data_IF_733034033479
#
_entry.id   IF_733034033479
#
_cell.length_a   1.000
_cell.length_b   1.000
_cell.length_c   1.000
_cell.angle_alpha   90.00
_cell.angle_beta   90.00
_cell.angle_gamma   90.00
#
_symmetry.space_group_name_H-M   'P 1'
#
loop_
_entity.id
_entity.type
_entity.pdbx_description
1 polymer ?
#
# COMPACT_ATOMS: atom_id res chain seq x y z
N UNK A 1 2.60 5.24 16.99
CA UNK A 1 0.94 5.15 17.18
C UNK A 1 0.30 4.04 17.40
N UNK A 2 0.39 2.67 16.45
CA UNK A 2 0.04 1.83 17.22
C UNK A 2 -0.12 1.10 18.72
N UNK A 3 0.78 1.51 19.12
CA UNK A 3 1.30 0.54 20.69
C UNK A 3 0.35 1.46 21.63
N UNK A 4 -0.31 2.87 21.21
CA UNK A 4 -1.16 3.63 22.73
C UNK A 4 -2.32 2.41 22.06
N UNK A 5 -2.80 1.91 20.66
CA UNK A 5 -4.39 1.78 20.16
C UNK A 5 -4.43 0.48 21.01
N UNK A 6 -3.65 -0.10 20.91
CA UNK A 6 -2.96 -1.87 21.25
C UNK A 6 -3.55 -1.50 23.30
N UNK A 7 -2.67 -0.99 23.97
CA UNK A 7 -3.07 -0.73 24.97
C UNK A 7 -4.30 -0.21 25.56
N UNK A 8 -5.21 0.89 24.63
CA UNK A 8 -6.66 1.23 24.90
C UNK A 8 -7.80 -0.10 24.70
N UNK A 9 -7.45 -0.55 23.80
CA UNK A 9 -7.86 -1.73 22.83
C UNK A 9 -8.12 -3.09 24.22
N UNK A 10 -7.31 -3.16 24.24
CA UNK A 10 -6.70 -4.31 25.83
C UNK A 10 -7.53 -4.12 27.10
N UNK A 11 -7.31 -2.28 27.43
CA UNK A 11 -7.77 -2.01 28.12
C UNK A 11 -9.28 -1.91 28.61
N UNK A 12 -10.27 -1.43 27.56
CA UNK A 12 -11.60 -1.45 27.11
C UNK A 12 -11.79 -3.02 27.40
N UNK A 13 -11.45 -4.09 26.36
CA UNK A 13 -11.46 -5.43 26.36
C UNK A 13 -11.43 -6.18 27.83
N UNK A 14 -10.67 -6.06 28.66
CA UNK A 14 -10.56 -6.22 29.98
C UNK A 14 -11.67 -5.80 31.14
N UNK A 15 -12.11 -4.58 30.87
CA UNK A 15 -12.89 -3.74 31.53
C UNK A 15 -14.13 -4.36 31.39
N UNK A 16 -14.69 -4.78 29.74
CA UNK A 16 -16.01 -4.36 29.60
C UNK A 16 -16.41 -5.95 29.25
N UNK A 17 -15.40 -6.81 29.38
CA UNK A 17 -15.37 -8.35 28.63
C UNK A 17 -15.91 -8.82 27.60
N UNK A 18 -17.18 -9.11 27.44
CA UNK A 18 -18.22 -9.46 26.54
C UNK A 18 -19.08 -8.36 25.84
N UNK A 19 -18.71 -7.07 26.78
CA UNK A 19 -20.13 -5.97 26.02
C UNK A 19 -18.86 -5.76 24.61
N UNK A 20 -17.32 -5.67 24.56
CA UNK A 20 -16.72 -5.11 23.73
C UNK A 20 -16.10 -6.23 22.84
N UNK A 21 -16.13 -6.23 21.56
CA UNK A 21 -15.86 -7.11 20.31
C UNK A 21 -14.61 -5.81 19.74
N UNK A 22 -13.24 -6.33 19.91
CA UNK A 22 -12.14 -5.70 19.54
C UNK A 22 -11.65 -6.32 18.42
N UNK A 23 -11.67 -5.58 17.09
CA UNK A 23 -10.66 -5.28 16.30
C UNK A 23 -9.41 -4.85 15.88
N UNK A 24 -8.29 -5.73 15.62
CA UNK A 24 -7.28 -4.84 15.19
C UNK A 24 -6.42 -5.18 13.86
N UNK A 25 -5.93 -3.79 13.49
CA UNK A 25 -6.07 -3.79 12.00
C UNK A 25 -4.27 -4.20 12.29
N UNK A 26 -3.56 -4.79 11.39
CA UNK A 26 -2.19 -5.11 11.40
C UNK A 26 -1.68 -6.18 12.57
N UNK A 27 -0.69 -6.50 12.51
CA UNK A 27 0.03 -7.44 13.95
C UNK A 27 -0.06 -6.49 15.28
N UNK A 28 -1.10 -6.88 16.20
CA UNK A 28 -0.45 -5.50 17.59
C UNK A 28 0.93 -5.92 18.31
N UNK A 29 1.91 -6.81 17.84
CA UNK A 29 2.92 -7.58 18.68
C UNK A 29 2.30 -7.60 19.99
N UNK A 30 1.57 -8.54 20.22
CA UNK A 30 1.03 -8.19 21.72
C UNK A 30 0.82 -9.50 22.06
N UNK A 31 -0.12 -10.51 22.82
CA UNK A 31 -0.79 -11.06 23.30
C UNK A 31 -2.06 -11.26 22.50
N UNK A 32 -2.03 -11.64 21.36
CA UNK A 32 -3.23 -12.15 20.40
C UNK A 32 -4.67 -12.33 21.01
N UNK A 33 -4.43 -13.31 22.09
CA UNK A 33 -5.81 -13.64 22.48
C UNK A 33 -6.72 -12.32 22.65
N UNK A 34 -6.15 -10.95 22.91
CA UNK A 34 -6.51 -10.60 24.03
C UNK A 34 -7.78 -9.61 22.67
N UNK A 35 -7.60 -10.33 21.58
CA UNK A 35 -8.50 -9.41 20.46
C UNK A 35 -9.50 -10.42 20.08
N UNK A 36 -10.63 -9.95 19.56
CA UNK A 36 -11.50 -10.88 18.87
C UNK A 36 -11.76 -11.38 17.65
N UNK A 37 -10.70 -10.53 17.05
CA UNK A 37 -10.57 -9.97 15.79
C UNK A 37 -9.13 -9.17 15.40
N UNK A 38 -7.95 -10.28 14.69
CA UNK A 38 -7.20 -9.48 13.70
C UNK A 38 -7.54 -9.37 12.54
N UNK A 39 -6.92 -8.45 11.62
CA UNK A 39 -6.73 -8.39 10.09
C UNK A 39 -5.18 -7.82 10.11
N UNK A 40 -4.81 -8.72 9.34
CA UNK A 40 -3.05 -8.82 8.88
C UNK A 40 -2.76 -9.24 7.72
N UNK A 41 -2.17 -8.28 7.40
CA UNK A 41 -1.13 -8.68 5.65
C UNK A 41 -0.42 -9.99 6.03
N UNK A 42 -1.07 -11.13 4.69
CA UNK A 42 -0.14 -12.73 4.82
C UNK A 42 0.99 -12.17 4.91
N UNK A 43 2.07 -11.06 4.40
CA UNK A 43 3.42 -11.42 4.49
C UNK A 43 3.70 -11.04 6.41
N UNK A 44 3.18 -10.81 7.35
CA UNK A 44 3.49 -10.81 8.50
C UNK A 44 3.13 -11.95 8.75
N UNK A 45 2.85 -13.08 8.38
CA UNK A 45 2.61 -14.47 8.78
C UNK A 45 1.95 -14.96 10.04
N UNK A 46 1.17 -13.97 10.42
CA UNK A 46 -0.19 -14.40 11.43
C UNK A 46 -0.78 -15.04 11.41
N UNK A 47 -0.42 -16.67 11.61
CA UNK A 47 -0.59 -17.90 12.14
C UNK A 47 -1.94 -17.96 13.39
N UNK A 48 -2.64 -17.16 13.27
CA UNK A 48 -3.50 -17.39 14.34
C UNK A 48 -5.35 -17.65 14.14
N UNK A 49 -5.97 -18.49 15.13
CA UNK A 49 -7.40 -18.42 14.64
C UNK A 49 -8.39 -17.22 14.84
N UNK A 50 -7.99 -16.25 15.13
CA UNK A 50 -8.68 -14.78 15.31
C UNK A 50 -8.03 -14.32 14.38
N UNK A 51 -7.16 -14.44 12.87
CA UNK A 51 -6.48 -13.54 12.59
C UNK A 51 -7.29 -13.99 10.88
N UNK A 52 -7.77 -12.69 10.46
CA UNK A 52 -8.00 -12.92 8.79
C UNK A 52 -7.03 -12.11 7.92
N UNK A 53 -6.39 -13.34 7.35
CA UNK A 53 -4.95 -12.80 6.63
C UNK A 53 -5.41 -11.47 5.18
N UNK A 54 -4.63 -10.50 4.73
CA UNK A 54 -5.17 -9.89 4.09
C UNK A 54 -3.58 -9.98 2.59
N UNK A 55 -3.87 -10.10 1.22
CA UNK A 55 -2.85 -9.70 0.45
C UNK A 55 -2.02 -8.28 0.45
N UNK A 56 -3.11 -7.36 0.86
CA UNK A 56 -2.52 -6.11 0.47
C UNK A 56 -2.68 -5.62 1.87
N UNK A 57 -1.94 -4.34 2.14
CA UNK A 57 -2.25 -3.47 3.88
C UNK A 57 -3.33 -2.73 3.33
N UNK A 58 -4.40 -2.68 4.44
CA UNK A 58 -5.58 -1.82 4.22
C UNK A 58 -4.95 -0.48 4.35
N UNK A 59 -5.59 0.22 4.03
CA UNK A 59 -5.80 1.79 3.58
C UNK A 59 -7.07 2.11 3.64
N UNK A 60 -6.93 3.67 3.84
CA UNK A 60 -8.70 4.24 3.40
C UNK A 60 -8.47 5.01 2.13
N UNK A 61 -7.85 4.86 1.22
CA UNK A 61 -7.65 5.68 -0.43
C UNK A 61 -9.35 5.31 -0.98
N UNK A 62 -9.26 6.55 -1.37
CA UNK A 62 -10.57 6.70 -2.52
C UNK A 62 -10.24 6.19 -3.73
N UNK A 63 -10.81 5.64 -4.43
CA UNK A 63 -10.93 5.05 -5.96
C UNK A 63 -12.12 5.72 -6.85
N UNK A 64 -12.23 6.14 -7.69
CA UNK A 64 -13.01 6.92 -9.02
C UNK A 64 -12.72 5.74 -9.66
N UNK A 65 -13.36 4.79 -10.00
CA UNK A 65 -13.31 3.52 -11.19
C UNK A 65 -14.43 3.80 -12.44
N UNK A 66 -14.79 4.94 -12.62
CA UNK A 66 -15.94 5.57 -13.38
C UNK A 66 -14.65 6.65 -14.18
N UNK A 67 -14.01 6.94 -13.91
CA UNK A 67 -13.04 7.74 -14.35
C UNK A 67 -12.37 7.29 -15.31
N UNK A 68 -12.29 7.97 -16.66
CA UNK A 68 -11.50 7.64 -18.13
C UNK A 68 -10.17 7.59 -17.76
N UNK A 69 -9.48 6.26 -17.95
CA UNK A 69 -7.97 6.61 -17.72
C UNK A 69 -7.01 7.56 -18.72
N UNK A 70 -6.08 8.31 -18.46
CA UNK A 70 -5.18 8.97 -19.15
C UNK A 70 -4.10 8.13 -19.62
N UNK A 71 -3.51 8.75 -20.91
CA UNK A 71 -2.07 8.46 -21.00
C UNK A 71 -1.00 9.27 -20.23
N UNK A 72 -1.31 8.92 -18.96
CA UNK A 72 -0.43 9.79 -17.57
C UNK A 72 0.34 7.88 -17.07
N UNK A 73 1.87 8.26 -16.57
CA UNK A 73 2.02 7.58 -15.54
C UNK A 73 2.20 8.48 -14.01
N UNK A 74 2.05 7.68 -13.47
CA UNK A 74 2.62 7.85 -11.89
C UNK A 74 3.47 7.26 -11.53
N UNK A 75 4.39 8.09 -11.60
CA UNK A 75 5.63 7.52 -10.77
C UNK A 75 6.03 8.26 -8.83
N UNK A 76 5.62 7.07 -8.04
CA UNK A 76 5.26 7.42 -6.58
C UNK A 76 6.73 6.68 -6.07
N UNK A 77 7.24 7.84 -5.64
CA UNK A 77 8.69 7.66 -4.97
C UNK A 77 8.75 7.64 -3.54
N UNK A 78 9.07 6.71 -3.01
CA UNK A 78 9.52 6.66 -1.13
C UNK A 78 10.72 7.13 -0.92
N UNK A 79 11.68 6.32 0.45
CA UNK A 79 12.41 7.34 0.81
C UNK A 79 13.07 6.72 1.54
N UNK A 80 14.34 6.85 2.18
CA UNK A 80 15.11 6.18 3.15
C UNK A 80 14.10 5.53 4.36
N UNK A 81 14.49 4.42 4.74
CA UNK A 81 14.08 3.76 5.63
C UNK A 81 14.90 2.92 6.57
N UNK A 82 14.73 2.05 7.58
CA UNK A 82 15.81 1.16 8.33
C UNK A 82 16.32 0.15 7.53
N UNK A 83 15.45 0.38 6.41
CA UNK A 83 16.06 -1.21 5.29
C UNK A 83 16.42 -0.70 4.02
N UNK A 84 15.90 0.51 3.74
CA UNK A 84 16.04 0.59 2.10
C UNK A 84 17.02 2.34 1.99
N UNK A 85 17.90 2.26 2.01
CA UNK A 85 18.83 3.77 1.54
C UNK A 85 18.12 4.31 0.32
N UNK A 86 18.12 5.52 0.35
CA UNK A 86 17.40 6.71 -0.65
C UNK A 86 18.91 7.25 -1.27
N UNK A 87 20.01 6.60 -1.75
CA UNK A 87 21.36 7.45 -2.15
C UNK A 87 21.17 8.20 -3.30
N UNK A 88 22.45 8.78 -3.31
CA UNK A 88 22.56 10.03 -4.29
C UNK A 88 22.53 9.09 -5.97
N UNK A 89 22.51 7.60 -6.34
CA UNK A 89 22.91 6.79 -7.19
C UNK A 89 21.12 5.84 -7.46
N UNK A 90 20.81 6.64 -6.69
CA UNK A 90 19.11 6.00 -6.96
C UNK A 90 18.47 7.17 -7.30
N UNK A 91 18.75 8.32 -6.87
CA UNK A 91 18.44 9.50 -7.21
C UNK A 91 18.66 9.70 -8.56
N UNK A 92 19.76 9.50 -9.13
CA UNK A 92 20.57 9.91 -10.26
C UNK A 92 19.59 8.72 -11.25
N UNK A 93 19.80 7.53 -11.13
CA UNK A 93 18.65 6.39 -11.71
C UNK A 93 17.18 7.06 -11.72
N UNK A 94 16.43 7.52 -10.48
CA UNK A 94 15.31 7.83 -10.75
C UNK A 94 15.42 9.05 -11.93
N UNK A 95 15.99 9.80 -11.53
CA UNK A 95 15.84 11.21 -12.55
C UNK A 95 16.35 10.84 -13.77
N UNK A 96 17.37 10.25 -14.23
CA UNK A 96 17.38 9.34 -15.66
C UNK A 96 16.33 8.78 -16.29
N UNK A 97 15.65 8.15 -15.59
CA UNK A 97 14.41 7.18 -15.91
C UNK A 97 12.89 7.71 -16.05
N UNK A 98 13.04 8.95 -15.48
CA UNK A 98 11.95 9.98 -15.48
C UNK A 98 12.42 10.80 -16.68
N UNK A 99 13.20 10.95 -17.06
CA UNK A 99 13.72 12.03 -18.47
C UNK A 99 13.34 11.15 -19.79
N UNK A 100 13.91 9.47 -19.73
CA UNK A 100 13.43 9.09 -20.42
C UNK A 100 12.57 8.85 -20.42
N UNK A 101 11.01 8.46 -19.65
CA UNK A 101 9.93 8.05 -19.76
C UNK A 101 9.07 8.93 -20.35
N UNK A 102 9.64 10.63 -20.18
CA UNK A 102 8.73 11.66 -20.32
C UNK A 102 9.14 12.18 -21.80
N UNK A 103 9.49 11.64 -22.74
CA UNK A 103 9.56 11.58 -24.08
C UNK A 103 8.47 11.34 -24.85
N UNK A 104 7.64 10.56 -23.77
CA UNK A 104 6.63 9.63 -24.76
C UNK A 104 5.23 9.76 -24.37
N UNK A 105 5.34 10.10 -22.83
CA UNK A 105 4.42 10.14 -21.85
C UNK A 105 4.58 11.49 -20.68
N UNK A 106 3.29 11.39 -20.12
CA UNK A 106 3.10 12.23 -19.62
C UNK A 106 3.26 11.78 -18.09
N UNK A 107 3.88 12.13 -17.02
CA UNK A 107 4.67 11.64 -15.85
C UNK A 107 3.77 12.50 -14.34
N UNK A 108 3.29 11.77 -13.84
CA UNK A 108 3.08 12.31 -12.23
C UNK A 108 4.00 12.10 -11.56
N UNK A 109 4.08 12.92 -10.84
CA UNK A 109 5.84 12.50 -9.73
C UNK A 109 5.37 12.43 -8.57
N UNK A 110 5.44 11.59 -7.36
CA UNK A 110 4.63 12.11 -6.40
C UNK A 110 5.30 11.76 -5.29
N UNK A 111 6.28 12.12 -4.75
CA UNK A 111 6.98 11.81 -3.46
C UNK A 111 6.02 12.05 -2.21
N UNK A 112 6.86 10.62 -1.41
CA UNK A 112 6.27 10.33 -0.18
C UNK A 112 6.76 11.43 0.92
N UNK A 113 6.27 11.21 2.05
CA UNK A 113 6.67 12.00 3.40
C UNK A 113 8.10 11.78 3.60
N UNK A 114 8.83 10.69 3.00
CA UNK A 114 10.13 9.81 3.16
C UNK A 114 11.27 10.13 2.32
N UNK A 115 10.54 11.12 1.26
CA UNK A 115 11.54 11.53 -0.06
C UNK A 115 12.43 12.39 0.36
N UNK A 116 13.38 12.86 0.43
CA UNK A 116 14.32 13.37 1.13
C UNK A 116 13.88 14.64 0.08
N UNK A 117 14.08 15.99 0.79
CA UNK A 117 13.73 17.65 0.74
C UNK A 117 14.33 18.19 -0.39
N UNK A 118 15.81 17.69 0.13
CA UNK A 118 16.74 18.02 -1.54
C UNK A 118 16.92 17.25 -2.57
N UNK A 119 15.90 16.37 -2.38
CA UNK A 119 15.63 15.53 -3.62
C UNK A 119 14.57 16.06 -4.66
N UNK A 120 13.52 16.48 -3.58
CA UNK A 120 12.34 17.16 -3.86
C UNK A 120 12.42 17.98 -4.59
N UNK A 121 12.92 19.09 -4.25
CA UNK A 121 13.92 20.16 -4.84
C UNK A 121 14.78 20.20 -6.42
N UNK A 122 15.59 19.13 -6.35
CA UNK A 122 16.43 18.43 -7.36
C UNK A 122 15.04 18.13 -8.85
N UNK A 123 14.03 17.93 -8.37
CA UNK A 123 13.15 17.12 -8.94
C UNK A 123 12.32 18.28 -9.61
N UNK A 124 11.89 19.38 -8.83
CA UNK A 124 11.39 20.36 -9.30
C UNK A 124 11.83 21.70 -10.40
N UNK A 125 13.40 21.38 -9.96
CA UNK A 125 14.32 22.15 -10.67
C UNK A 125 14.12 21.95 -12.87
N UNK A 126 13.45 20.28 -12.39
CA UNK A 126 13.67 19.63 -14.43
C UNK A 126 12.70 20.36 -14.77
N UNK A 127 13.15 21.20 -15.99
CA UNK A 127 12.60 21.97 -17.26
C UNK A 127 11.70 20.87 -17.59
N UNK A 128 10.41 20.33 -17.99
CA UNK A 128 10.34 19.15 -18.16
C UNK A 128 8.62 19.38 -18.23
N UNK A 129 7.90 19.36 -19.01
CA UNK A 129 6.47 19.83 -19.41
C UNK A 129 5.66 18.87 -19.09
N UNK A 130 6.40 17.64 -19.37
CA UNK A 130 5.89 16.18 -19.43
C UNK A 130 6.02 15.72 -18.07
N UNK A 131 6.79 16.29 -17.07
CA UNK A 131 6.66 15.67 -15.39
C UNK A 131 5.71 17.04 -14.92
N UNK A 132 5.15 16.75 -14.13
CA UNK A 132 4.20 16.95 -12.92
C UNK A 132 4.49 16.32 -12.04
N UNK A 133 5.46 17.45 -10.65
CA UNK A 133 5.25 17.27 -9.40
C UNK A 133 4.30 17.52 -8.36
N UNK A 134 4.08 16.46 -7.87
CA UNK A 134 3.02 16.63 -6.75
C UNK A 134 3.50 16.49 -5.64
N UNK A 135 3.50 17.28 -4.67
CA UNK A 135 3.74 17.63 -3.30
C UNK A 135 2.88 17.25 -2.17
N UNK A 136 2.06 17.40 -2.36
CA UNK A 136 0.85 18.33 -1.46
C UNK A 136 -0.34 16.81 -1.40
N UNK A 137 -0.37 15.97 -1.73
CA UNK A 137 -1.34 14.67 -1.41
C UNK A 137 -1.14 14.55 -0.98
N UNK A 138 -1.49 14.64 0.90
CA UNK A 138 -1.43 14.30 1.66
C UNK A 138 -3.63 13.59 2.11
N UNK A 139 -4.22 14.15 1.22
CA UNK A 139 -5.66 13.52 1.70
C UNK A 139 -5.81 12.25 0.58
N UNK A 140 -6.30 11.51 1.50
CA UNK A 140 -7.06 10.27 0.67
C UNK A 140 -7.85 10.11 -0.91
N UNK A 141 -8.49 11.12 -0.81
CA UNK A 141 -9.45 11.67 -1.77
C UNK A 141 -8.90 11.67 -2.98
N UNK A 142 -7.66 12.85 -3.07
CA UNK A 142 -6.73 13.25 -4.05
C UNK A 142 -5.76 12.91 -4.52
N UNK A 143 -5.15 11.91 -3.78
CA UNK A 143 -4.30 10.94 -4.25
C UNK A 143 -4.94 9.64 -4.54
N UNK A 144 -6.03 8.93 -4.18
CA UNK A 144 -6.91 8.11 -4.72
C UNK A 144 -7.55 8.36 -6.38
N UNK A 145 -7.74 9.47 -6.56
CA UNK A 145 -8.12 10.36 -7.51
C UNK A 145 -7.20 10.37 -8.62
N UNK A 146 -5.66 10.87 -8.36
CA UNK A 146 -4.55 10.92 -9.02
C UNK A 146 -4.36 9.10 -9.22
N UNK A 147 -4.97 8.47 -8.59
CA UNK A 147 -4.11 6.71 -8.92
C UNK A 147 -5.46 5.97 -9.93
N UNK A 148 -6.26 6.57 -9.98
CA UNK A 148 -7.68 6.30 -10.45
C UNK A 148 -7.33 6.62 -11.97
N UNK A 149 -6.58 7.58 -11.92
CA UNK A 149 -6.90 8.38 -13.68
C UNK A 149 -5.99 7.74 -14.82
N UNK A 150 -4.67 6.84 -13.97
CA UNK A 150 -3.10 6.91 -14.94
C UNK A 150 -3.46 5.43 -15.84
N UNK A 151 -3.12 5.67 -16.43
CA UNK A 151 -3.06 3.92 -17.20
C UNK A 151 -1.97 3.07 -16.89
N UNK A 152 -0.96 3.59 -16.01
CA UNK A 152 0.28 2.86 -15.21
C UNK A 152 1.07 3.28 -14.23
N UNK A 153 1.62 2.89 -13.41
CA UNK A 153 1.78 3.08 -12.00
C UNK A 153 3.30 2.33 -11.64
N UNK A 154 4.56 3.18 -11.29
CA UNK A 154 5.83 2.90 -11.08
C UNK A 154 5.56 3.36 -9.65
N UNK A 155 6.06 2.53 -8.83
CA UNK A 155 6.37 2.44 -6.89
C UNK A 155 7.55 2.02 -6.90
N UNK A 156 8.71 2.66 -6.13
CA UNK A 156 9.53 2.17 -5.41
C UNK A 156 9.23 0.99 -4.61
N UNK A 157 10.34 0.58 -4.25
CA UNK A 157 9.74 -1.02 -3.39
C UNK A 157 10.04 -0.85 -2.00
N UNK A 158 10.39 0.28 -1.49
CA UNK A 158 10.57 0.71 -0.12
C UNK A 158 9.44 0.77 0.79
N UNK A 159 8.08 0.37 0.34
CA UNK A 159 6.80 0.86 0.91
C UNK A 159 5.94 -0.54 0.45
N UNK A 160 5.63 -1.40 1.28
CA UNK A 160 4.17 -1.73 1.01
C UNK A 160 3.16 -1.78 0.74
N UNK A 161 2.67 -0.10 1.56
CA UNK A 161 1.33 0.44 1.78
C UNK A 161 1.55 1.23 0.64
N UNK A 162 2.59 1.86 -0.16
CA UNK A 162 2.42 2.51 -1.61
C UNK A 162 2.16 1.69 -2.90
N UNK A 163 2.71 0.52 -2.14
CA UNK A 163 2.72 -0.66 -3.02
C UNK A 163 0.93 -0.84 -3.70
N UNK A 164 0.54 -1.39 -2.25
CA UNK A 164 -0.72 -2.03 -1.82
C UNK A 164 -1.83 -0.81 -2.42
N UNK A 165 -1.35 0.74 -1.80
CA UNK A 165 -2.44 1.96 -2.51
C UNK A 165 -2.24 1.35 -4.20
N UNK A 166 -1.22 1.72 -4.30
CA UNK A 166 -1.38 1.73 -6.56
C UNK A 166 -2.06 -0.03 -6.67
N UNK A 167 -1.87 -0.69 -6.45
CA UNK A 167 -2.57 -1.99 -7.03
C UNK A 167 -4.30 -1.95 -6.85
N UNK A 168 -4.43 -1.04 -5.40
CA UNK A 168 -5.91 -1.21 -5.04
C UNK A 168 -6.89 -0.47 -6.46
N UNK A 169 -5.70 0.56 -7.16
CA UNK A 169 -6.11 1.31 -8.23
C UNK A 169 -6.64 0.36 -8.97
N UNK A 170 -6.41 -0.65 -9.29
CA UNK A 170 -6.50 -1.96 -10.63
C UNK A 170 -5.87 -1.31 -11.59
N UNK A 171 -4.73 -0.16 -11.55
CA UNK A 171 -4.13 -0.25 -12.48
C UNK A 171 -2.79 -0.80 -12.49
N UNK A 172 -2.13 -1.28 -13.88
CA UNK A 172 -1.25 -2.12 -13.95
C UNK A 172 0.11 -1.12 -13.24
N UNK A 173 0.61 -1.80 -12.23
CA UNK A 173 1.73 -1.24 -11.49
C UNK A 173 2.96 -1.98 -11.54
N UNK A 174 4.24 -1.22 -11.43
CA UNK A 174 5.53 -1.65 -11.95
C UNK A 174 6.61 -1.21 -10.38
N UNK A 175 7.26 -1.90 -9.86
CA UNK A 175 7.94 -2.66 -8.94
C UNK A 175 9.28 -1.82 -9.51
N UNK A 176 9.77 -0.24 -8.70
CA UNK A 176 11.36 0.09 -9.10
C UNK A 176 11.89 -0.16 -7.64
N UNK A 177 13.10 -0.68 -8.02
CA UNK A 177 13.87 -1.52 -7.26
C UNK A 177 15.14 -0.49 -7.52
N UNK A 178 15.69 -0.46 -6.52
CA UNK A 178 17.18 0.38 -5.60
C UNK A 178 17.92 -0.99 -6.01
N UNK A 179 19.48 -0.37 -6.43
CA UNK A 179 20.62 -1.20 -6.16
C UNK A 179 20.80 -1.03 -4.57
N UNK A 180 20.28 -2.57 -3.82
CA UNK A 180 20.53 -2.90 -2.73
C UNK A 180 21.09 -3.94 -2.56
N UNK A 181 22.22 -4.24 -1.22
CA UNK A 181 22.91 -5.62 -1.33
C UNK A 181 21.55 -6.74 -0.35
N UNK A 182 20.36 -6.01 0.32
CA UNK A 182 19.75 -6.93 0.78
C UNK A 182 18.33 -6.72 0.86
N UNK A 183 17.29 -7.30 0.36
CA UNK A 183 15.86 -6.55 0.63
C UNK A 183 15.31 -7.78 1.96
N UNK A 184 14.76 -7.38 3.23
CA UNK A 184 13.78 -7.76 3.64
C UNK A 184 12.87 -8.94 4.09
N UNK A 185 13.40 -10.25 4.16
CA UNK A 185 12.29 -11.46 4.16
C UNK A 185 10.37 -10.82 4.20
N UNK A 186 10.46 -10.21 5.00
CA UNK A 186 9.14 -9.50 4.73
C UNK A 186 8.97 -8.63 3.52
N UNK A 187 9.43 -7.75 2.88
CA UNK A 187 9.09 -7.09 1.23
C UNK A 187 9.50 -8.32 -0.02
N UNK A 188 10.08 -9.21 0.40
CA UNK A 188 10.32 -10.27 -0.83
C UNK A 188 9.41 -11.03 -0.71
N UNK A 189 8.60 -11.77 0.42
CA UNK A 189 7.24 -12.40 0.77
C UNK A 189 6.45 -11.49 -0.15
N UNK A 190 6.07 -10.05 0.32
CA UNK A 190 4.82 -9.45 -0.14
C UNK A 190 4.92 -9.13 -1.86
N UNK A 191 6.24 -8.83 -1.92
CA UNK A 191 6.55 -8.70 -3.57
C UNK A 191 6.48 -10.21 -4.31
N UNK A 192 6.88 -11.08 -3.82
CA UNK A 192 6.97 -12.78 -4.76
C UNK A 192 5.38 -12.78 -4.40
N UNK A 193 4.33 -12.39 -3.66
CA UNK A 193 3.07 -13.12 -3.46
C UNK A 193 2.08 -12.25 -4.26
N UNK A 194 2.10 -10.71 -3.83
CA UNK A 194 1.82 -9.93 -5.25
C UNK A 194 2.30 -10.12 -7.06
N UNK A 195 3.50 -10.22 -7.16
CA UNK A 195 4.20 -11.02 -8.36
C UNK A 195 3.37 -12.10 -9.29
N UNK A 196 3.17 -13.18 -8.26
CA UNK A 196 2.64 -14.46 -8.20
C UNK A 196 1.19 -14.09 -8.95
N UNK A 197 0.30 -12.96 -8.28
CA UNK A 197 -1.04 -13.43 -8.56
C UNK A 197 -1.08 -12.16 -9.70
N UNK A 198 -0.10 -11.44 -10.36
CA UNK A 198 -0.31 -11.00 -11.56
C UNK A 198 -0.57 -9.23 -11.29
N UNK A 199 -0.21 -8.91 -9.54
CA UNK A 199 -0.71 -7.64 -9.45
C UNK A 199 0.21 -7.13 -9.53
N UNK A 200 1.90 -7.35 -9.90
CA UNK A 200 2.71 -6.38 -9.57
C UNK A 200 3.94 -7.14 -10.82
N UNK A 201 4.51 -6.18 -11.64
CA UNK A 201 5.70 -6.39 -12.65
C UNK A 201 6.47 -6.02 -12.19
N UNK A 202 7.87 -6.01 -12.82
CA UNK A 202 9.02 -5.41 -12.31
C UNK A 202 9.11 -4.48 -13.56
N UNK A 203 10.05 -2.56 -12.86
CA UNK A 203 10.33 -1.93 -13.90
C UNK A 203 10.91 -2.19 -14.98
N UNK A 204 10.46 -2.25 -16.15
CA UNK A 204 11.65 -1.81 -17.35
C UNK A 204 11.24 -0.42 -18.02
N UNK A 205 11.77 0.32 -19.07
CA UNK A 205 11.63 1.07 -19.70
C UNK A 205 10.90 1.08 -21.00
N UNK A 206 10.41 -0.51 -21.60
CA UNK A 206 9.41 -0.54 -22.52
C UNK A 206 8.42 -1.78 -21.84
N UNK A 207 8.28 -0.81 -20.74
CA UNK A 207 6.90 -1.37 -20.18
C UNK A 207 5.33 -0.84 -20.79
N UNK A 208 4.40 -1.91 -20.48
CA UNK A 208 3.01 -1.65 -21.35
C UNK A 208 1.92 -1.71 -20.08
N UNK A 209 0.70 -0.45 -20.18
CA UNK A 209 0.28 -0.73 -19.53
C UNK A 209 -0.94 -1.79 -19.45
N UNK A 210 -0.98 -2.68 -18.47
CA UNK A 210 -2.16 -3.59 -17.87
C UNK A 210 -2.94 -3.14 -17.13
N UNK A 211 -4.29 -3.44 -16.92
CA UNK A 211 -5.37 -3.66 -15.76
C UNK A 211 -5.16 -5.11 -14.90
N UNK A 212 -5.93 -4.59 -13.96
CA UNK A 212 -6.18 -5.81 -12.67
C UNK A 212 -7.35 -6.00 -11.90
N UNK A 213 -7.87 -6.63 -11.75
CA UNK A 213 -8.86 -6.24 -11.01
C UNK A 213 -8.76 -7.04 -9.52
N UNK A 214 -9.32 -6.49 -8.46
CA UNK A 214 -9.71 -6.47 -7.00
C UNK A 214 -11.03 -7.01 -6.48
N UNK A 215 -11.65 -7.13 -7.31
CA UNK A 215 -13.62 -6.98 -7.09
C UNK A 215 -13.75 -8.58 -6.43
N UNK A 216 -13.17 -9.05 -6.51
CA UNK A 216 -13.64 -10.68 -6.73
C UNK A 216 -12.89 -10.94 -4.90
N UNK A 217 -11.30 -10.63 -4.83
CA UNK A 217 -10.67 -11.06 -3.81
C UNK A 217 -11.55 -9.70 -2.39
N UNK A 218 -11.91 -8.26 -3.25
CA UNK A 218 -12.66 -7.21 -1.37
C UNK A 218 -13.60 -8.32 -1.21
N UNK A 219 -14.53 -8.82 -2.32
CA UNK A 219 -15.59 -9.33 -1.55
C UNK A 219 -16.02 -10.35 -0.76
N UNK A 220 -14.28 -11.22 -1.14
CA UNK A 220 -14.36 -12.60 -0.38
C UNK A 220 -14.18 -11.86 1.07
N UNK A 221 -12.81 -11.48 0.76
CA UNK A 221 -12.68 -10.19 2.00
C UNK A 221 -13.31 -9.63 2.78
N UNK A 222 -14.44 -8.93 2.51
CA UNK A 222 -15.36 -8.34 2.80
C UNK A 222 -16.84 -9.50 3.76
N UNK A 223 -17.03 -10.45 3.17
CA UNK A 223 -17.52 -11.88 3.23
C UNK A 223 -17.06 -12.66 4.83
N UNK A 224 -15.46 -12.85 4.58
CA UNK A 224 -15.09 -13.18 5.97
C UNK A 224 -14.96 -12.58 7.00
N UNK A 225 -14.72 -10.89 6.57
CA UNK A 225 -14.91 -10.40 8.20
C UNK A 225 -16.44 -10.22 8.48
N UNK A 226 -17.10 -10.18 8.03
CA UNK A 226 -18.27 -10.09 8.43
C UNK A 226 -18.90 -11.06 8.94
N UNK A 227 -18.93 -12.33 8.40
CA UNK A 227 -18.86 -13.72 8.94
C UNK A 227 -18.69 -13.76 10.52
N UNK A 228 -17.34 -13.34 10.31
CA UNK A 228 -16.22 -13.80 11.82
C UNK A 228 -17.29 -12.39 12.59
N UNK A 229 -17.42 -11.34 12.07
CA UNK A 229 -18.34 -10.49 13.55
C UNK A 229 -19.81 -10.99 13.63
N UNK A 230 -20.21 -11.32 12.66
CA UNK A 230 -21.65 -11.94 12.85
C UNK A 230 -21.58 -13.33 13.86
N UNK A 231 -21.28 -14.36 13.54
CA UNK A 231 -20.90 -15.38 14.18
C UNK A 231 -20.35 -15.43 15.89
N UNK A 232 -19.61 -13.88 16.25
CA UNK A 232 -19.49 -13.62 17.33
C UNK A 232 -20.49 -13.10 18.09
N UNK A 233 -21.23 -11.92 17.37
CA UNK A 233 -22.78 -10.98 17.87
C UNK A 233 -23.73 -12.17 18.37
N UNK A 234 -23.87 -13.66 17.47
CA UNK A 234 -25.11 -14.21 18.06
C UNK A 234 -24.40 -15.09 19.15
N UNK A 235 -23.22 -15.48 19.38
CA UNK A 235 -23.26 -16.00 20.65
C UNK A 235 -23.72 -15.37 21.79
N UNK A 236 -23.40 -13.90 21.69
CA UNK A 236 -23.58 -13.08 22.84
C UNK A 236 -24.95 -12.73 22.89
N UNK A 237 -26.05 -12.80 22.02
CA UNK A 237 -27.58 -12.62 21.88
C UNK A 237 -27.95 -14.35 21.81
N UNK A 238 -27.55 -15.67 22.32
CA UNK A 238 -28.07 -16.47 22.49
C UNK A 238 -27.76 -17.46 23.90
N UNK A 239 -26.65 -15.99 24.61
CA UNK A 239 -26.44 -16.74 26.16
C UNK A 239 -27.11 -15.84 27.31
N UNK A 240 -28.01 -14.87 26.32
CA UNK A 240 -28.73 -13.46 27.22
C UNK A 240 -30.39 -14.07 27.44
#
# INVERSE_FOLDING_TARGET
MVKKSVKASIYLKRKFKELVFNIHIQDPKSNHNLFDLIISPEHDQLNKPNNISTLLALHNINFDFNKKKMNVINFIIGGSNKYFKFNEDTQKKIINDLEFLSKNSLINVIPSRRTPFQFIKKLAMIKNHNLKLFTDLFDPISYGSLLSVSNLQIVTWDSISMISEAISSETGTFLYEFEEESCPKRYQLFHHMVKQKGFLKNFSRDMKPYTTSMVTYNSELKSKILNKIKSNLWFKNSVS
#
